data_IF_142510635036
#
_entry.id   IF_142510635036
#
_cell.length_a   1.000
_cell.length_b   1.000
_cell.length_c   1.000
_cell.angle_alpha   90.00
_cell.angle_beta   90.00
_cell.angle_gamma   90.00
#
_symmetry.space_group_name_H-M   'P 1'
#
loop_
_entity.id
_entity.type
_entity.pdbx_description
1 polymer ?
#
# COMPACT_ATOMS: atom_id res chain seq x y z
N UNK A 1 10.06 -5.01 -17.67
CA UNK A 1 9.48 -3.83 -17.52
C UNK A 1 10.96 -2.91 -16.76
N UNK A 2 10.17 -1.13 -17.14
CA UNK A 2 11.83 -0.43 -16.74
C UNK A 2 11.47 -0.41 -15.12
N UNK A 3 12.30 -0.37 -13.98
CA UNK A 3 12.10 -0.18 -12.57
C UNK A 3 11.96 1.07 -12.54
N UNK A 4 12.21 2.52 -12.74
CA UNK A 4 11.81 3.48 -13.03
C UNK A 4 10.40 4.07 -13.38
N UNK A 5 9.98 3.64 -14.08
CA UNK A 5 7.99 3.55 -13.98
C UNK A 5 7.14 3.08 -12.55
N UNK A 6 7.51 1.66 -11.66
CA UNK A 6 7.28 1.41 -10.70
C UNK A 6 7.01 2.42 -9.55
N UNK A 7 8.48 3.26 -9.22
CA UNK A 7 8.68 4.34 -8.32
C UNK A 7 7.79 5.35 -8.75
N UNK A 8 7.37 5.98 -9.40
CA UNK A 8 6.79 7.28 -9.57
C UNK A 8 5.02 6.82 -9.33
N UNK A 9 4.95 5.62 -10.21
CA UNK A 9 3.49 5.13 -9.81
C UNK A 9 3.09 4.51 -8.03
N UNK A 10 4.52 4.62 -7.41
CA UNK A 10 4.13 4.11 -6.06
C UNK A 10 3.94 5.56 -5.27
N UNK A 11 4.67 6.60 -5.21
CA UNK A 11 4.26 7.34 -4.62
C UNK A 11 3.26 8.18 -4.77
N UNK A 12 2.27 7.89 -5.85
CA UNK A 12 1.04 8.28 -6.23
C UNK A 12 0.21 7.49 -5.58
N UNK A 13 0.79 6.23 -5.42
CA UNK A 13 0.30 5.34 -4.42
C UNK A 13 0.18 5.62 -3.08
N UNK A 14 1.27 5.98 -2.53
CA UNK A 14 1.35 5.93 -1.42
C UNK A 14 0.76 7.30 -1.12
N UNK A 15 0.14 8.54 -1.74
CA UNK A 15 -0.16 8.97 -1.45
C UNK A 15 -1.89 9.16 -1.03
N UNK A 16 -2.66 8.26 -2.00
CA UNK A 16 -3.82 8.15 -1.97
C UNK A 16 -4.24 6.86 -0.80
N UNK A 17 -3.19 5.98 -0.30
CA UNK A 17 -3.63 5.29 0.85
C UNK A 17 -3.81 5.71 1.80
N UNK A 18 -2.42 7.26 1.88
CA UNK A 18 -2.09 7.86 3.08
C UNK A 18 -4.04 8.81 3.29
N UNK A 19 -4.22 8.87 1.99
CA UNK A 19 -5.49 9.75 2.50
C UNK A 19 -6.90 9.27 2.51
N UNK A 20 -6.75 8.22 2.38
CA UNK A 20 -8.05 7.14 2.74
C UNK A 20 -7.53 6.07 4.20
N UNK A 21 -6.14 5.76 4.58
CA UNK A 21 -5.73 5.37 5.62
C UNK A 21 -5.30 6.34 6.39
N UNK A 22 -5.35 7.28 6.92
CA UNK A 22 -5.08 8.08 8.13
C UNK A 22 -3.92 7.99 8.82
N UNK A 23 -4.47 6.73 9.03
CA UNK A 23 -2.97 6.14 10.21
C UNK A 23 -1.88 5.82 9.71
N UNK A 24 -1.62 5.44 8.73
CA UNK A 24 -0.56 5.54 8.03
C UNK A 24 0.45 6.22 8.06
N UNK A 25 1.80 5.91 8.56
CA UNK A 25 2.72 7.05 8.40
C UNK A 25 3.37 7.27 6.81
N UNK A 26 4.10 8.03 6.54
CA UNK A 26 5.04 7.97 5.47
C UNK A 26 5.75 7.32 5.53
N UNK A 27 6.49 6.80 6.85
CA UNK A 27 7.12 5.94 6.67
C UNK A 27 7.46 4.32 6.72
N UNK A 28 5.87 4.16 6.97
CA UNK A 28 5.64 2.93 6.94
C UNK A 28 5.41 2.29 5.21
N UNK A 29 4.49 3.73 4.67
CA UNK A 29 4.71 3.76 3.56
C UNK A 29 5.85 3.28 2.72
N UNK A 30 7.11 4.04 3.25
CA UNK A 30 8.42 4.00 2.30
C UNK A 30 8.77 2.39 2.61
N UNK A 31 8.21 2.37 3.89
CA UNK A 31 8.67 0.56 4.16
C UNK A 31 8.19 -1.01 3.24
N UNK A 32 6.50 -0.29 2.96
CA UNK A 32 5.87 -0.75 1.84
C UNK A 32 6.46 -1.11 0.80
N UNK A 33 7.49 -0.19 -0.01
CA UNK A 33 8.20 -0.41 -1.53
C UNK A 33 6.99 -1.13 -2.20
N UNK A 34 6.05 -1.21 -2.33
CA UNK A 34 5.21 -0.99 -3.67
C UNK A 34 4.54 -3.31 -3.28
N UNK A 35 5.20 -3.30 -2.32
CA UNK A 35 5.34 -4.84 -1.49
C UNK A 35 3.90 -4.80 -1.09
N UNK A 36 2.72 -5.70 -1.21
CA UNK A 36 1.74 -6.17 -1.53
C UNK A 36 1.55 -7.03 -0.18
N UNK A 37 2.52 -7.75 -0.15
CA UNK A 37 2.24 -8.62 1.75
C UNK A 37 2.47 -7.23 2.97
N UNK A 38 3.40 -6.76 3.00
CA UNK A 38 3.95 -5.40 3.86
C UNK A 38 2.28 -4.71 3.97
N UNK A 39 2.05 -3.97 2.88
CA UNK A 39 0.96 -3.59 2.92
C UNK A 39 -0.50 -4.19 3.45
N UNK A 40 -0.86 -5.55 3.33
CA UNK A 40 -1.58 -6.29 4.20
C UNK A 40 -1.09 -6.73 5.12
N UNK A 41 0.24 -6.83 6.04
CA UNK A 41 0.32 -7.10 7.44
C UNK A 41 -0.09 -5.81 7.90
N UNK A 42 0.09 -4.72 7.25
CA UNK A 42 -0.08 -3.19 8.42
C UNK A 42 -1.56 -3.05 7.94
N UNK A 43 -2.31 -3.24 7.37
CA UNK A 43 -3.82 -3.45 7.42
C UNK A 43 -4.18 -4.43 8.26
N UNK A 44 -3.76 -4.94 8.35
CA UNK A 44 -4.41 -6.25 9.93
C UNK A 44 -4.15 -5.86 10.95
N UNK A 45 -2.76 -4.98 11.39
CA UNK A 45 -2.08 -4.37 12.78
C UNK A 45 -2.96 -3.07 13.46
N UNK A 46 -2.92 -2.26 12.01
CA UNK A 46 -3.74 -1.57 12.32
C UNK A 46 -5.04 -0.52 12.24
N UNK A 47 -5.66 -1.40 11.02
CA UNK A 47 -7.22 -1.61 10.83
C UNK A 47 -7.77 -2.82 11.17
N UNK A 48 -7.65 -3.55 12.05
CA UNK A 48 -7.55 -5.02 12.81
C UNK A 48 -8.65 -5.81 11.41
N UNK A 49 -7.83 -5.59 10.27
CA UNK A 49 -8.74 -5.97 8.60
C UNK A 49 -7.96 -7.59 8.89
N UNK A 50 -9.70 -8.50 7.87
CA UNK A 50 -9.22 -9.71 7.72
C UNK A 50 -8.16 -9.90 6.69
N UNK A 51 -7.36 -10.85 6.45
CA UNK A 51 -6.06 -11.28 5.65
C UNK A 51 -6.49 -11.22 4.14
N UNK A 52 -7.82 -11.58 3.54
CA UNK A 52 -8.43 -11.45 2.78
C UNK A 52 -8.68 -10.08 2.12
N UNK A 53 -9.52 -8.96 3.35
CA UNK A 53 -9.83 -7.92 2.81
C UNK A 53 -8.74 -6.89 2.58
N UNK A 54 -7.69 -7.03 3.26
CA UNK A 54 -6.50 -6.23 3.39
C UNK A 54 -5.50 -7.00 2.18
N UNK A 55 -5.79 -7.82 1.51
CA UNK A 55 -5.80 -8.62 0.41
C UNK A 55 -6.11 -7.71 -0.89
N UNK A 56 -7.28 -8.01 -0.75
CA UNK A 56 -8.39 -6.95 -1.93
C UNK A 56 -7.86 -5.38 -1.95
N UNK A 57 -7.82 -4.81 -0.76
CA UNK A 57 -7.55 -3.46 -0.85
C UNK A 57 -6.05 -3.12 -1.12
N UNK A 58 -4.34 -4.09 -1.54
CA UNK A 58 -3.74 -4.23 -1.64
C UNK A 58 -3.65 -4.70 -3.06
N UNK A 59 -4.58 -5.45 -3.22
CA UNK A 59 -4.79 -5.68 -4.68
C UNK A 59 -5.55 -4.61 -5.75
N UNK A 60 -5.81 -3.83 -4.74
CA UNK A 60 -6.57 -2.54 -5.63
C UNK A 60 -5.81 -1.64 -5.89
N UNK A 61 -4.85 -1.49 -4.86
CA UNK A 61 -3.66 -0.47 -5.38
C UNK A 61 -2.69 -0.83 -6.17
N UNK A 62 -1.89 -1.99 -6.38
CA UNK A 62 -1.43 -2.63 -7.47
C UNK A 62 -1.75 -2.37 -8.66
N UNK A 63 -3.37 -2.78 -8.99
CA UNK A 63 -4.02 -2.69 -10.10
C UNK A 63 -3.79 -1.01 -10.88
N UNK A 64 -4.23 -0.29 -9.89
CA UNK A 64 -4.16 0.83 -10.33
C UNK A 64 -2.60 2.12 -10.45
N UNK A 65 -1.71 0.70 -10.12
CA UNK A 65 -0.01 0.96 -10.92
C UNK A 65 -0.19 0.39 -12.30
#
# INVERSE_FOLDING_TARGET
>A
MNKHQVQGKWEQLKAKIKEKYADFTEDELLQIEADSEKLVGYLQEKYGMTKEKAREEASKFKDSL
#
